data_IF_440636114918
#
_entry.id   IF_440636114918
#
_cell.length_a   1.000
_cell.length_b   1.000
_cell.length_c   1.000
_cell.angle_alpha   90.00
_cell.angle_beta   90.00
_cell.angle_gamma   90.00
#
_symmetry.space_group_name_H-M   'P 1'
#
loop_
_entity.id
_entity.type
_entity.pdbx_description
1 polymer ?
#
# COMPACT_ATOMS: atom_id res chain seq x y z
N UNK A 1 22.89 18.80 -47.32
CA UNK A 1 22.47 18.23 -46.27
C UNK A 1 21.97 19.44 -45.68
N UNK A 2 20.27 19.63 -45.41
CA UNK A 2 20.23 20.58 -44.66
C UNK A 2 19.93 20.90 -43.28
N UNK A 3 20.52 22.43 -42.99
CA UNK A 3 20.44 22.35 -41.62
C UNK A 3 19.01 22.84 -40.87
N UNK A 4 18.47 21.98 -40.30
CA UNK A 4 17.53 22.08 -39.62
C UNK A 4 17.91 23.10 -38.56
N UNK A 5 17.53 24.81 -38.95
CA UNK A 5 17.40 25.52 -37.60
C UNK A 5 16.83 25.19 -36.41
N UNK A 6 17.46 25.04 -35.33
CA UNK A 6 16.39 24.90 -33.87
C UNK A 6 16.06 26.39 -33.40
N UNK A 7 14.50 26.54 -33.39
CA UNK A 7 14.09 28.01 -32.96
C UNK A 7 13.82 27.69 -31.69
N UNK A 8 14.10 28.12 -30.72
CA UNK A 8 13.71 28.08 -29.20
C UNK A 8 13.05 28.89 -28.86
N UNK A 9 11.72 28.80 -28.90
CA UNK A 9 10.40 30.01 -28.62
C UNK A 9 10.92 30.43 -26.88
N UNK A 10 10.85 31.26 -27.22
CA UNK A 10 10.70 32.00 -25.20
C UNK A 10 9.85 31.63 -24.50
N UNK A 11 9.73 31.50 -23.17
CA UNK A 11 8.80 31.62 -22.19
C UNK A 11 7.92 32.73 -22.30
N UNK A 12 8.17 33.77 -22.66
CA UNK A 12 7.37 35.22 -22.56
C UNK A 12 6.60 34.58 -23.85
N UNK A 13 6.78 34.27 -24.95
CA UNK A 13 6.06 34.24 -26.30
C UNK A 13 5.13 33.31 -26.41
N UNK A 14 5.76 31.50 -25.37
CA UNK A 14 4.75 30.81 -25.02
C UNK A 14 3.25 31.03 -24.66
N UNK A 15 3.56 32.11 -23.31
CA UNK A 15 2.91 32.79 -22.56
C UNK A 15 1.80 33.49 -23.45
N UNK A 16 2.23 34.16 -24.39
CA UNK A 16 1.21 35.11 -25.41
C UNK A 16 0.56 34.43 -26.48
N UNK A 17 0.63 33.07 -26.92
CA UNK A 17 0.46 32.16 -27.69
C UNK A 17 -0.87 31.49 -27.30
N UNK A 18 -0.65 31.14 -26.19
CA UNK A 18 -1.98 30.43 -25.02
C UNK A 18 -2.93 31.47 -24.94
N UNK A 19 -2.65 32.93 -24.50
CA UNK A 19 -4.04 33.95 -24.23
C UNK A 19 -4.90 34.08 -24.97
N UNK A 20 -4.52 34.05 -26.40
CA UNK A 20 -5.30 34.39 -27.97
C UNK A 20 -6.13 33.11 -28.13
N UNK A 21 -6.34 31.75 -27.46
CA UNK A 21 -6.94 30.63 -28.16
C UNK A 21 -8.37 30.37 -26.97
N UNK A 22 -7.81 31.33 -25.85
CA UNK A 22 -9.71 31.38 -25.15
C UNK A 22 -10.46 32.20 -25.33
N UNK A 23 -10.25 33.61 -25.85
CA UNK A 23 -11.29 34.34 -26.38
C UNK A 23 -12.25 34.04 -27.66
N UNK A 24 -13.20 33.43 -27.01
CA UNK A 24 -14.22 33.06 -28.34
C UNK A 24 -15.40 32.43 -27.28
N UNK A 25 -15.76 31.92 -26.01
CA UNK A 25 -16.63 31.41 -25.90
C UNK A 25 -17.19 32.57 -24.54
N UNK A 26 -18.25 32.82 -24.77
CA UNK A 26 -19.42 33.80 -24.03
C UNK A 26 -19.98 32.85 -23.24
N UNK A 27 -19.22 32.39 -22.04
CA UNK A 27 -20.55 32.12 -20.52
C UNK A 27 -21.18 32.73 -20.09
N UNK A 28 -22.61 32.58 -20.42
CA UNK A 28 -23.76 33.12 -20.00
C UNK A 28 -23.36 33.35 -17.90
N UNK A 29 -23.50 34.55 -17.74
CA UNK A 29 -23.49 34.98 -16.12
C UNK A 29 -24.54 34.02 -15.52
N UNK A 30 -25.31 32.66 -15.80
CA UNK A 30 -26.32 32.18 -15.00
C UNK A 30 -25.73 30.85 -14.56
N UNK A 31 -24.56 30.53 -14.72
CA UNK A 31 -23.78 29.12 -14.94
C UNK A 31 -22.64 29.24 -13.88
N UNK A 32 -21.93 30.75 -13.24
CA UNK A 32 -21.24 30.44 -12.09
C UNK A 32 -21.85 30.73 -10.38
N UNK A 33 -23.02 30.62 -10.71
CA UNK A 33 -23.66 31.16 -9.49
C UNK A 33 -23.37 30.08 -8.62
N UNK A 34 -23.37 28.41 -9.34
CA UNK A 34 -24.00 27.06 -8.50
C UNK A 34 -22.35 26.51 -7.67
N UNK A 35 -21.21 27.06 -8.25
CA UNK A 35 -19.97 25.99 -7.56
C UNK A 35 -19.59 26.91 -6.60
N UNK A 36 -19.83 28.02 -6.02
CA UNK A 36 -19.34 28.65 -5.03
C UNK A 36 -20.58 28.40 -3.59
N UNK A 37 -20.66 27.30 -3.11
CA UNK A 37 -21.28 26.70 -2.02
C UNK A 37 -20.22 27.33 -0.59
N UNK A 38 -20.45 27.79 -0.02
CA UNK A 38 -19.92 27.96 1.24
C UNK A 38 -19.00 27.25 1.71
N UNK A 39 -17.73 26.39 2.12
CA UNK A 39 -17.18 25.45 2.69
C UNK A 39 -18.32 25.16 3.87
N UNK A 40 -18.58 23.93 4.23
CA UNK A 40 -19.26 23.48 5.34
C UNK A 40 -18.31 23.62 6.60
N UNK A 41 -18.36 24.71 7.75
CA UNK A 41 -17.82 24.51 8.75
C UNK A 41 -17.81 23.23 9.41
N UNK A 42 -16.95 22.38 9.71
CA UNK A 42 -16.91 21.42 9.93
C UNK A 42 -16.62 21.59 11.76
N UNK A 43 -17.84 21.85 12.42
CA UNK A 43 -17.56 21.54 13.96
C UNK A 43 -17.06 20.89 14.64
N UNK A 44 -15.54 20.95 15.24
CA UNK A 44 -15.02 19.97 15.85
C UNK A 44 -16.11 19.40 17.46
N UNK A 45 -16.51 18.05 17.18
CA UNK A 45 -17.03 17.14 17.80
C UNK A 45 -18.04 16.44 17.40
N UNK A 46 -18.88 16.59 16.14
CA UNK A 46 -19.30 15.67 15.62
C UNK A 46 -19.21 14.14 15.82
N UNK A 47 -20.11 13.31 16.56
CA UNK A 47 -20.03 11.90 16.54
C UNK A 47 -19.35 11.14 15.10
N UNK A 48 -18.15 10.94 14.62
CA UNK A 48 -18.08 9.97 13.96
C UNK A 48 -19.44 8.65 13.47
N UNK A 49 -19.44 8.89 12.56
CA UNK A 49 -20.87 8.18 12.02
C UNK A 49 -20.68 6.51 12.62
N UNK A 50 -21.13 6.16 13.16
CA UNK A 50 -21.18 4.65 13.41
C UNK A 50 -21.01 3.54 12.32
N UNK A 51 -20.11 2.75 11.93
CA UNK A 51 -20.11 2.21 10.50
C UNK A 51 -21.28 0.85 10.49
N UNK A 52 -22.27 1.40 9.33
CA UNK A 52 -23.25 0.83 8.44
C UNK A 52 -23.17 -0.46 8.69
N UNK A 53 -24.45 -1.12 9.57
CA UNK A 53 -24.16 -2.93 9.93
C UNK A 53 -24.08 -3.19 8.81
N UNK A 54 -23.38 -4.22 8.36
CA UNK A 54 -24.06 -4.59 6.54
C UNK A 54 -22.58 -5.28 6.38
N UNK A 55 -21.31 -4.45 6.24
CA UNK A 55 -19.69 -5.36 5.87
C UNK A 55 -19.88 -6.78 6.77
N UNK A 56 -20.07 -7.67 6.55
CA UNK A 56 -19.38 -8.63 7.27
C UNK A 56 -18.22 -8.88 7.13
N UNK A 57 -17.07 -8.85 8.23
CA UNK A 57 -15.80 -8.89 7.83
C UNK A 57 -15.68 -10.30 7.30
N UNK A 58 -14.72 -10.68 6.43
CA UNK A 58 -14.29 -11.83 5.83
C UNK A 58 -14.31 -12.89 7.67
N UNK A 59 -15.16 -13.69 7.53
CA UNK A 59 -14.91 -14.84 8.78
C UNK A 59 -13.55 -15.06 8.70
N UNK A 60 -12.80 -15.35 9.45
CA UNK A 60 -11.58 -15.50 10.11
C UNK A 60 -11.12 -16.90 9.84
N UNK A 61 -9.95 -16.82 9.14
CA UNK A 61 -9.41 -18.04 8.71
C UNK A 61 -9.20 -19.00 9.86
N UNK A 62 -9.52 -19.66 10.91
CA UNK A 62 -9.37 -20.40 11.64
C UNK A 62 -9.25 -22.05 10.15
N UNK A 63 -7.55 -21.50 9.89
CA UNK A 63 -7.10 -23.46 9.73
C UNK A 63 -5.32 -22.94 9.17
N UNK A 64 -4.63 -23.84 10.51
CA UNK A 64 -3.05 -24.14 9.71
C UNK A 64 -3.20 -24.32 8.53
N UNK A 65 -3.81 -24.72 7.40
CA UNK A 65 -4.22 -25.01 6.39
C UNK A 65 -2.86 -24.40 5.03
N UNK A 66 -1.72 -24.92 4.88
CA UNK A 66 -0.68 -24.31 4.03
C UNK A 66 -1.91 -24.13 2.54
N UNK A 67 -1.95 -23.20 2.06
CA UNK A 67 -2.33 -22.63 0.81
C UNK A 67 -1.61 -22.91 0.00
N UNK A 68 -1.35 -23.56 -1.52
CA UNK A 68 -0.75 -23.96 -2.14
C UNK A 68 -1.42 -23.37 -3.53
N UNK A 69 -0.48 -22.02 -4.15
CA UNK A 69 -1.40 -21.35 -4.96
C UNK A 69 -0.19 -21.75 -6.66
N UNK A 70 -1.27 -21.68 -8.04
CA UNK A 70 -1.01 -21.70 -8.56
C UNK A 70 -0.33 -20.53 -9.59
N UNK A 71 0.78 -20.82 -10.41
CA UNK A 71 1.68 -19.55 -10.52
C UNK A 71 1.20 -18.77 -12.29
N UNK A 72 0.16 -19.56 -12.76
CA UNK A 72 -0.17 -19.27 -13.58
C UNK A 72 -1.59 -18.44 -13.94
N UNK A 73 -2.89 -18.73 -12.64
CA UNK A 73 -3.99 -18.46 -12.95
C UNK A 73 -4.17 -17.63 -11.43
N UNK A 74 -3.57 -18.19 -10.25
CA UNK A 74 -3.54 -17.60 -9.06
C UNK A 74 -4.88 -18.25 -8.20
N UNK A 75 -5.18 -18.90 -8.74
CA UNK A 75 -6.24 -20.30 -7.77
C UNK A 75 -5.22 -21.07 -7.09
N UNK A 76 -6.03 -21.27 -5.70
CA UNK A 76 -5.25 -21.51 -4.25
C UNK A 76 -6.20 -23.46 -4.26
N UNK A 77 -5.48 -23.96 -3.59
CA UNK A 77 -5.10 -25.19 -3.24
C UNK A 77 -5.01 -25.64 -1.67
N UNK A 78 -5.72 -26.35 -1.52
CA UNK A 78 -5.59 -27.01 -0.10
C UNK A 78 -4.18 -28.16 -0.01
N UNK A 79 -3.97 -28.62 -1.11
CA UNK A 79 -2.78 -29.56 -0.85
C UNK A 79 -2.14 -29.69 -2.33
N UNK A 80 -1.26 -30.14 -1.96
CA UNK A 80 -0.06 -30.19 -3.51
C UNK A 80 -0.90 -31.12 -4.40
N UNK A 81 -1.34 -31.88 -4.12
CA UNK A 81 -2.17 -33.42 -4.98
C UNK A 81 -2.70 -32.31 -5.87
N UNK A 82 -3.82 -31.25 -5.30
CA UNK A 82 -4.91 -30.66 -6.01
C UNK A 82 -4.30 -29.75 -6.72
N UNK A 83 -3.08 -29.09 -6.47
CA UNK A 83 -2.57 -28.03 -7.28
C UNK A 83 -1.60 -28.80 -8.58
N UNK A 84 -1.39 -29.78 -8.10
CA UNK A 84 -0.72 -30.77 -9.59
C UNK A 84 -1.66 -31.27 -10.43
N UNK A 85 -3.04 -31.52 -10.17
CA UNK A 85 -4.07 -32.27 -10.58
C UNK A 85 -4.44 -30.99 -11.86
N UNK A 86 -4.34 -29.95 -11.32
CA UNK A 86 -4.83 -28.77 -11.80
C UNK A 86 -4.07 -27.97 -12.63
N UNK A 87 -2.66 -28.39 -12.46
CA UNK A 87 -1.60 -28.33 -13.65
C UNK A 87 -1.66 -28.93 -14.51
N UNK A 88 -2.09 -29.81 -14.24
CA UNK A 88 -2.08 -31.61 -15.51
C UNK A 88 -2.77 -31.15 -16.48
N UNK A 89 -4.22 -30.73 -15.45
CA UNK A 89 -5.08 -29.92 -16.29
C UNK A 89 -5.53 -28.98 -17.55
N UNK A 90 -5.21 -27.94 -16.54
CA UNK A 90 -4.80 -26.82 -17.37
C UNK A 90 -3.66 -26.04 -17.54
N UNK A 91 -2.69 -26.58 -17.71
CA UNK A 91 -1.70 -25.73 -17.73
C UNK A 91 -0.71 -27.03 -18.47
N UNK A 92 -0.85 -28.08 -19.15
CA UNK A 92 -0.63 -28.99 -19.99
C UNK A 92 0.36 -29.68 -19.07
N UNK A 93 0.44 -30.09 -18.33
CA UNK A 93 1.21 -31.02 -17.07
C UNK A 93 2.27 -30.00 -17.04
N UNK A 94 2.50 -29.30 -16.65
CA UNK A 94 3.77 -28.10 -15.63
C UNK A 94 4.19 -28.68 -14.15
N UNK A 95 5.07 -29.83 -14.57
CA UNK A 95 5.07 -30.36 -13.02
C UNK A 95 6.02 -29.50 -12.56
N UNK A 96 5.52 -29.36 -11.04
CA UNK A 96 5.90 -28.66 -10.16
C UNK A 96 6.51 -29.63 -8.58
N UNK A 97 7.61 -29.67 -8.80
CA UNK A 97 8.09 -30.32 -7.30
C UNK A 97 7.87 -29.40 -6.43
N UNK A 98 7.71 -30.23 -4.73
CA UNK A 98 7.43 -29.39 -3.73
C UNK A 98 8.70 -29.34 -3.12
N UNK A 99 9.96 -29.79 -3.60
CA UNK A 99 10.88 -28.75 -3.66
C UNK A 99 11.25 -27.35 -4.34
N UNK A 100 10.54 -27.46 -5.09
CA UNK A 100 10.79 -25.76 -6.07
C UNK A 100 10.07 -24.59 -5.31
N UNK A 101 8.82 -25.09 -4.42
CA UNK A 101 7.76 -24.20 -4.13
C UNK A 101 8.84 -23.38 -3.01
N UNK A 102 8.57 -22.33 -2.91
CA UNK A 102 8.87 -21.24 -1.71
C UNK A 102 7.37 -20.87 -1.03
N UNK A 103 8.29 -21.50 0.24
CA UNK A 103 7.11 -21.55 1.51
C UNK A 103 7.93 -20.34 2.37
N UNK A 104 6.30 -19.46 2.67
CA UNK A 104 6.45 -18.41 3.83
C UNK A 104 4.90 -18.08 4.26
N UNK A 105 4.92 -17.31 5.33
CA UNK A 105 3.95 -16.96 6.53
C UNK A 105 3.63 -15.63 5.68
N UNK A 106 2.21 -15.15 5.05
CA UNK A 106 1.71 -14.04 4.69
C UNK A 106 0.75 -13.42 5.27
N UNK A 107 0.68 -12.54 6.47
CA UNK A 107 -0.61 -12.04 7.38
C UNK A 107 -1.12 -13.40 8.28
N UNK A 108 -0.12 -14.49 8.51
CA UNK A 108 -0.60 -15.15 9.49
C UNK A 108 -1.13 -16.67 8.78
N UNK A 109 -1.14 -16.71 7.55
CA UNK A 109 -1.54 -17.45 6.67
C UNK A 109 -0.10 -18.36 5.78
N UNK A 110 -0.24 -19.66 6.30
CA UNK A 110 0.98 -20.21 5.43
C UNK A 110 0.95 -20.45 3.81
N UNK A 111 1.77 -20.15 2.63
CA UNK A 111 1.59 -20.06 1.78
C UNK A 111 2.60 -20.74 1.17
N UNK A 112 2.66 -21.54 0.01
CA UNK A 112 3.69 -22.02 -1.09
C UNK A 112 2.75 -22.16 -2.13
N UNK A 113 3.85 -21.03 -3.18
CA UNK A 113 4.19 -21.29 -4.43
C UNK A 113 5.67 -21.23 -5.47
N UNK A 114 5.34 -21.48 -6.80
CA UNK A 114 6.24 -21.18 -7.36
C UNK A 114 7.08 -19.78 -7.74
N UNK A 115 8.06 -19.53 -7.04
CA UNK A 115 8.84 -18.46 -7.41
C UNK A 115 9.74 -18.34 -8.35
N UNK A 116 9.75 -17.29 -8.95
CA UNK A 116 10.55 -16.83 -10.25
C UNK A 116 11.80 -16.41 -9.89
N UNK A 117 12.99 -16.59 -9.62
CA UNK A 117 14.51 -16.49 -9.22
C UNK A 117 14.70 -14.73 -8.90
N UNK A 118 13.96 -14.13 -10.57
CA UNK A 118 14.46 -12.75 -10.62
C UNK A 118 13.09 -11.89 -9.83
N UNK A 119 11.92 -12.71 -9.60
CA UNK A 119 10.52 -12.29 -9.04
C UNK A 119 11.49 -11.60 -7.79
N UNK A 120 10.86 -10.03 -7.32
CA UNK A 120 10.85 -9.40 -6.14
C UNK A 120 9.73 -9.52 -5.22
N UNK A 121 9.90 -9.71 -3.83
CA UNK A 121 8.88 -10.05 -3.48
C UNK A 121 7.82 -8.88 -3.39
N UNK A 122 7.89 -7.77 -3.60
CA UNK A 122 7.03 -6.54 -3.93
C UNK A 122 6.30 -7.09 -5.21
N UNK A 123 6.83 -7.43 -6.19
CA UNK A 123 6.30 -8.57 -7.49
C UNK A 123 5.25 -9.37 -7.21
N UNK A 124 5.63 -10.21 -5.86
CA UNK A 124 5.06 -11.95 -5.88
C UNK A 124 3.83 -11.25 -4.91
N UNK A 125 3.72 -10.49 -3.97
CA UNK A 125 2.75 -9.99 -3.14
C UNK A 125 2.19 -9.49 -4.56
N UNK A 126 2.26 -8.39 -5.06
CA UNK A 126 1.28 -7.65 -6.09
C UNK A 126 0.34 -8.00 -6.93
N UNK A 127 1.46 -8.91 -7.79
CA UNK A 127 1.57 -9.47 -8.96
C UNK A 127 0.46 -10.66 -9.07
N UNK A 128 1.15 -11.63 -8.15
CA UNK A 128 1.28 -13.23 -7.83
C UNK A 128 -0.12 -13.29 -7.22
N UNK A 129 -0.24 -12.83 -6.22
CA UNK A 129 -1.05 -12.91 -5.15
C UNK A 129 -2.35 -11.76 -4.98
N UNK A 130 -2.13 -10.93 -6.29
CA UNK A 130 -2.71 -10.08 -6.53
C UNK A 130 -3.41 -8.85 -5.63
N UNK A 131 -2.42 -8.82 -4.77
CA UNK A 131 -3.18 -7.96 -2.82
C UNK A 131 -2.50 -6.60 -3.62
N UNK A 132 -2.80 -5.96 -4.45
CA UNK A 132 -2.34 -4.43 -4.87
C UNK A 132 -2.64 -3.39 -4.13
N UNK A 133 -3.44 -3.67 -3.20
CA UNK A 133 -4.39 -2.32 -2.39
C UNK A 133 -3.13 -2.73 -1.06
N UNK A 134 -2.44 -3.64 -0.53
CA UNK A 134 -1.64 -4.23 0.71
C UNK A 134 -0.34 -3.63 0.54
N UNK A 135 0.35 -3.45 -0.78
CA UNK A 135 1.42 -2.85 -0.74
C UNK A 135 2.22 -2.05 -1.90
N UNK A 136 2.63 -1.06 -1.91
CA UNK A 136 2.34 -0.12 -3.52
C UNK A 136 3.83 -0.35 -3.42
N UNK A 137 3.84 0.10 -5.50
CA UNK A 137 5.53 0.24 -6.06
C UNK A 137 5.27 1.49 -6.45
N UNK A 138 6.32 2.22 -6.88
CA UNK A 138 6.36 3.51 -6.95
C UNK A 138 8.23 3.93 -7.97
N UNK A 139 8.95 3.67 -7.28
CA UNK A 139 10.18 3.45 -7.78
C UNK A 139 10.89 2.61 -7.85
N UNK A 140 10.81 1.54 -7.33
CA UNK A 140 11.13 0.30 -7.74
C UNK A 140 12.79 -0.25 -7.59
N UNK A 141 13.32 0.88 -6.82
CA UNK A 141 14.81 1.22 -6.37
C UNK A 141 15.43 1.19 -5.08
N UNK A 142 14.16 1.06 -4.17
CA UNK A 142 14.88 0.95 -2.94
C UNK A 142 14.28 2.29 -2.22
N UNK A 143 13.90 3.41 -3.23
CA UNK A 143 14.10 5.14 -2.69
C UNK A 143 13.14 5.67 -1.63
N UNK A 144 12.24 5.38 -2.43
CA UNK A 144 10.56 6.21 -1.75
C UNK A 144 9.81 5.43 -0.41
N UNK A 145 10.46 3.86 -0.22
CA UNK A 145 9.65 3.21 1.23
C UNK A 145 8.34 3.09 0.99
N UNK A 146 7.74 3.69 -0.11
CA UNK A 146 5.37 2.97 -0.20
C UNK A 146 5.85 1.69 -0.58
N UNK A 147 6.92 0.93 -0.40
CA UNK A 147 6.53 -0.94 -0.82
C UNK A 147 6.95 -1.34 0.56
N UNK A 148 7.64 -0.41 1.96
CA UNK A 148 7.30 -0.83 2.94
C UNK A 148 6.65 -2.14 3.90
N UNK A 149 6.97 -3.12 4.15
CA UNK A 149 6.45 -4.42 4.60
C UNK A 149 7.37 -5.12 5.80
N UNK A 150 6.82 -5.37 6.56
CA UNK A 150 7.05 -6.07 7.90
C UNK A 150 7.73 -7.51 7.72
N UNK A 151 8.99 -8.00 7.89
CA UNK A 151 9.09 -9.52 7.57
C UNK A 151 10.08 -9.59 8.72
N UNK A 152 9.97 -10.83 9.37
CA UNK A 152 10.58 -11.65 10.43
C UNK A 152 10.61 -10.07 11.62
N UNK A 153 9.44 -9.69 11.94
CA UNK A 153 9.57 -8.23 13.09
C UNK A 153 10.64 -6.97 12.79
N UNK A 154 10.82 -7.05 11.32
CA UNK A 154 11.95 -5.93 10.44
C UNK A 154 11.10 -5.38 9.70
N UNK A 155 10.92 -3.79 9.36
CA UNK A 155 10.60 -3.38 8.36
C UNK A 155 11.79 -3.30 6.88
N UNK A 156 11.21 -3.45 6.15
CA UNK A 156 12.05 -4.07 4.78
C UNK A 156 11.47 -3.20 3.48
N UNK A 157 12.08 -3.25 2.55
CA UNK A 157 11.46 -2.25 1.30
C UNK A 157 11.21 -3.80 0.38
N UNK A 158 10.38 -4.24 0.07
CA UNK A 158 9.95 -5.36 -0.97
C UNK A 158 10.21 -5.32 -2.23
N UNK A 159 10.47 -4.34 -2.97
CA UNK A 159 10.82 -4.05 -3.94
C UNK A 159 12.37 -4.74 -4.20
N UNK A 160 13.33 -4.69 -2.74
CA UNK A 160 14.48 -4.74 -2.86
C UNK A 160 14.92 -6.18 -2.52
N UNK A 161 13.67 -7.26 -1.92
CA UNK A 161 13.54 -8.42 -1.61
C UNK A 161 13.29 -9.85 -2.50
N UNK A 162 14.29 -10.65 -2.74
CA UNK A 162 13.82 -11.45 -3.87
C UNK A 162 12.58 -12.42 -3.67
N UNK A 163 12.03 -12.90 -3.83
CA UNK A 163 10.90 -13.74 -3.64
C UNK A 163 11.34 -15.20 -3.02
N UNK A 164 12.16 -15.47 -3.49
CA UNK A 164 13.05 -16.53 -3.29
C UNK A 164 13.47 -16.80 -1.74
N UNK A 165 14.23 -15.73 -1.22
CA UNK A 165 14.74 -15.27 -0.54
C UNK A 165 13.93 -15.00 0.78
N UNK A 166 12.18 -15.71 0.71
CA UNK A 166 11.68 -15.55 1.56
C UNK A 166 10.80 -17.15 2.10
N UNK A 167 11.97 -17.88 1.73
CA UNK A 167 11.86 -18.91 2.34
C UNK A 167 11.86 -19.49 4.00
N UNK A 168 11.15 -19.54 4.81
CA UNK A 168 10.51 -19.53 6.04
C UNK A 168 10.17 -18.42 6.75
N UNK A 169 9.97 -17.33 6.00
CA UNK A 169 9.85 -15.89 6.46
C UNK A 169 8.32 -16.02 6.90
N UNK A 170 8.65 -15.05 8.01
CA UNK A 170 6.89 -14.50 8.31
C UNK A 170 6.79 -13.07 7.62
N UNK A 171 5.44 -12.30 7.32
CA UNK A 171 5.95 -11.51 6.36
C UNK A 171 4.28 -10.85 6.80
N UNK A 172 4.31 -9.46 6.94
CA UNK A 172 3.06 -8.62 7.46
C UNK A 172 3.02 -7.72 6.68
N UNK A 173 2.02 -7.45 5.83
CA UNK A 173 1.27 -6.22 4.92
C UNK A 173 0.32 -5.81 6.18
N UNK A 174 0.12 -4.75 5.58
CA UNK A 174 -1.05 -3.49 6.33
C UNK A 174 -2.21 -4.19 6.36
N UNK A 175 -2.65 -4.95 5.67
CA UNK A 175 -3.98 -6.00 5.83
C UNK A 175 -3.52 -6.60 7.07
N UNK A 176 -2.75 -7.17 7.47
CA UNK A 176 -2.21 -7.93 8.12
C UNK A 176 -2.19 -7.74 9.85
N UNK A 177 -2.20 -6.36 9.67
CA UNK A 177 -2.08 -5.47 11.11
C UNK A 177 -3.37 -5.50 11.91
N UNK A 178 -4.58 -5.86 11.20
CA UNK A 178 -5.85 -5.84 12.08
C UNK A 178 -6.16 -6.88 12.67
N UNK A 179 -6.96 -7.02 13.83
CA UNK A 179 -7.00 -7.94 14.53
C UNK A 179 -7.89 -9.15 13.58
N UNK A 180 -7.27 -10.12 13.81
CA UNK A 180 -8.25 -11.25 12.52
C UNK A 180 -9.14 -12.07 13.38
N UNK A 181 -9.86 -11.99 15.02
CA UNK A 181 -10.90 -12.10 15.36
C UNK A 181 -11.65 -11.27 15.50
N UNK A 182 -11.38 -10.02 15.48
CA UNK A 182 -12.73 -8.86 15.73
C UNK A 182 -12.61 -8.33 14.88
N UNK A 183 -11.59 -8.17 13.78
CA UNK A 183 -11.34 -6.70 12.37
C UNK A 183 -11.25 -5.33 13.03
N UNK A 184 -11.21 -5.14 14.41
CA UNK A 184 -10.33 -3.97 14.30
C UNK A 184 -9.09 -3.72 14.32
N UNK A 185 -8.91 -2.07 14.00
CA UNK A 185 -7.69 -1.68 13.26
C UNK A 185 -6.73 -1.49 14.52
N UNK A 186 -5.42 -2.03 14.29
CA UNK A 186 -4.12 -1.77 14.76
C UNK A 186 -4.07 -0.24 15.00
N UNK A 187 -3.99 0.14 16.18
CA UNK A 187 -3.70 1.53 16.97
C UNK A 187 -2.75 2.29 15.92
N UNK A 188 -2.08 1.93 15.15
CA UNK A 188 -1.46 2.75 14.06
C UNK A 188 -2.47 3.03 12.53
N UNK A 189 -3.12 2.07 12.75
CA UNK A 189 -3.84 2.39 11.12
C UNK A 189 -5.13 3.38 11.51
N UNK A 190 -5.64 3.34 12.83
CA UNK A 190 -6.47 4.15 13.43
C UNK A 190 -6.02 5.59 13.55
N UNK A 191 -4.65 5.80 14.47
CA UNK A 191 -3.66 7.28 14.16
C UNK A 191 -4.01 7.55 12.70
N UNK A 192 -3.54 6.96 11.67
CA UNK A 192 -4.03 7.38 10.69
C UNK A 192 -5.37 8.02 10.20
N UNK A 193 -6.22 7.29 10.71
CA UNK A 193 -7.59 7.67 10.54
C UNK A 193 -7.79 8.82 11.31
N UNK A 194 -7.45 9.26 12.55
CA UNK A 194 -7.95 9.95 13.35
C UNK A 194 -7.43 11.32 13.19
N UNK A 195 -5.80 11.18 12.16
CA UNK A 195 -5.20 12.95 11.93
C UNK A 195 -5.59 13.07 10.46
N UNK A 196 -6.25 11.97 9.73
CA UNK A 196 -6.18 11.92 8.22
C UNK A 196 -5.12 11.80 7.95
N UNK A 197 -4.12 11.27 8.43
CA UNK A 197 -2.40 10.88 8.10
C UNK A 197 -2.24 10.51 6.33
N UNK A 198 -3.24 11.03 5.40
CA UNK A 198 -3.19 10.63 4.60
C UNK A 198 -3.70 11.49 3.20
N UNK A 199 -3.72 11.96 1.89
CA UNK A 199 -4.56 12.46 0.76
C UNK A 199 -4.57 11.41 -0.28
N UNK A 200 -4.03 11.69 -1.08
CA UNK A 200 -4.06 10.21 -2.49
C UNK A 200 -4.13 9.06 -2.04
N UNK A 201 -3.57 8.60 -0.81
CA UNK A 201 -3.38 6.97 -0.09
C UNK A 201 -2.20 6.19 -0.95
N UNK A 202 -1.64 6.91 -1.51
CA UNK A 202 -0.48 6.03 -1.76
C UNK A 202 0.37 5.52 -1.31
N UNK A 203 1.26 6.45 -0.54
CA UNK A 203 1.94 6.48 0.27
C UNK A 203 1.85 5.85 1.77
N UNK A 204 0.49 5.31 2.21
CA UNK A 204 -0.20 5.39 3.31
C UNK A 204 0.52 4.01 4.15
N UNK A 205 1.01 3.09 2.91
CA UNK A 205 0.54 1.54 3.83
C UNK A 205 2.27 1.66 4.07
N UNK A 206 2.96 1.96 2.89
CA UNK A 206 4.11 2.45 3.74
C UNK A 206 5.08 3.00 4.76
N UNK A 207 4.73 3.81 4.95
CA UNK A 207 4.27 5.15 6.42
C UNK A 207 3.27 4.23 7.42
N UNK A 208 2.20 3.27 7.53
CA UNK A 208 1.84 2.29 8.62
C UNK A 208 3.03 1.64 8.84
N UNK A 209 3.50 0.77 7.80
CA UNK A 209 4.30 -0.19 8.23
C UNK A 209 5.47 0.37 8.47
N UNK A 210 5.91 0.56 8.40
CA UNK A 210 7.20 1.60 8.74
C UNK A 210 7.01 2.13 9.98
N UNK A 211 5.81 2.72 10.45
CA UNK A 211 5.48 3.57 11.63
C UNK A 211 4.95 2.26 12.79
N UNK A 212 4.51 1.39 12.37
CA UNK A 212 4.49 0.21 13.18
C UNK A 212 5.69 -0.66 13.70
N UNK A 213 6.64 -0.70 13.07
CA UNK A 213 8.04 -1.09 13.48
C UNK A 213 8.18 -0.33 14.08
N UNK A 214 8.77 0.63 13.86
CA UNK A 214 9.29 2.47 14.38
C UNK A 214 8.73 1.80 16.18
N UNK A 215 7.41 2.08 16.16
CA UNK A 215 6.78 2.13 17.65
C UNK A 215 6.84 0.64 18.53
N UNK A 216 6.78 -0.33 17.65
CA UNK A 216 7.10 -1.19 18.42
C UNK A 216 8.92 -1.44 19.28
N UNK A 217 9.65 -0.34 18.86
CA UNK A 217 11.00 -0.27 19.04
C UNK A 217 11.08 1.46 19.97
N UNK A 218 10.24 2.21 19.82
CA UNK A 218 10.00 3.52 20.74
C UNK A 218 8.26 3.88 20.51
N UNK A 219 8.36 3.46 21.67
CA UNK A 219 6.63 3.54 22.18
C UNK A 219 6.27 5.05 22.40
N UNK A 220 7.06 6.05 23.07
CA UNK A 220 7.05 7.11 23.40
C UNK A 220 7.80 8.23 22.49
N UNK A 221 7.66 8.31 21.19
CA UNK A 221 8.46 9.29 20.28
C UNK A 221 7.99 10.38 20.59
N UNK A 222 9.18 11.51 20.67
CA UNK A 222 9.30 12.68 19.96
C UNK A 222 8.86 12.86 18.64
N UNK A 223 8.22 14.54 17.89
CA UNK A 223 7.98 14.31 16.77
C UNK A 223 8.89 14.24 16.12
N UNK A 224 10.55 14.86 16.42
CA UNK A 224 11.70 14.78 15.34
C UNK A 224 12.02 13.10 15.30
N UNK A 225 11.80 12.43 16.25
CA UNK A 225 11.90 10.72 16.56
C UNK A 225 11.20 10.62 15.18
N UNK A 226 9.79 10.54 14.95
CA UNK A 226 9.03 10.04 14.08
C UNK A 226 9.57 10.36 12.72
N UNK A 227 9.95 12.16 12.34
CA UNK A 227 10.84 12.54 11.13
C UNK A 227 11.58 11.93 11.12
N UNK A 228 13.17 11.33 11.43
CA UNK A 228 13.61 10.69 11.58
C UNK A 228 13.51 9.69 11.10
N UNK A 229 12.39 8.57 11.68
CA UNK A 229 12.27 6.98 11.57
C UNK A 229 11.58 6.98 10.04
N UNK A 230 10.66 7.73 9.58
CA UNK A 230 9.91 8.00 8.64
C UNK A 230 10.69 8.78 7.54
N UNK A 231 12.04 8.97 7.35
CA UNK A 231 13.02 10.04 6.51
C UNK A 231 12.88 9.28 4.81
N UNK A 232 12.95 7.84 5.04
CA UNK A 232 12.81 7.51 4.14
C UNK A 232 11.55 7.05 3.31
N UNK A 233 10.43 7.10 3.70
CA UNK A 233 8.84 7.68 3.31
C UNK A 233 9.01 8.53 2.60
N UNK A 234 8.97 8.83 1.45
CA UNK A 234 8.38 10.02 0.62
C UNK A 234 6.74 9.90 0.44
N UNK A 235 6.00 10.80 0.38
CA UNK A 235 4.80 11.64 -0.02
C UNK A 235 4.96 12.82 -0.74
N UNK A 236 4.95 12.76 -2.28
CA UNK A 236 4.27 13.39 -3.16
C UNK A 236 3.40 14.77 -2.96
N UNK A 237 2.00 14.37 -2.06
CA UNK A 237 1.04 15.09 -2.05
C UNK A 237 1.36 16.41 -0.41
N UNK A 238 2.83 16.01 0.19
CA UNK A 238 3.48 16.69 1.18
C UNK A 238 2.57 16.59 2.34
N UNK A 239 2.25 15.34 2.61
CA UNK A 239 1.28 15.21 3.73
C UNK A 239 2.16 14.92 5.01
N UNK A 240 2.94 15.51 5.29
CA UNK A 240 4.79 14.63 6.30
C UNK A 240 3.94 15.05 7.30
N UNK A 241 3.25 16.52 7.21
CA UNK A 241 2.56 16.85 9.37
C UNK A 241 1.89 16.44 9.08
N UNK A 242 0.68 15.41 8.73
CA UNK A 242 -0.33 14.78 9.49
C UNK A 242 -0.21 13.37 9.14
N UNK A 243 0.75 13.07 8.51
CA UNK A 243 1.49 11.64 8.98
C UNK A 243 2.42 11.74 10.34
N UNK A 244 2.86 12.56 10.20
CA UNK A 244 3.70 12.48 11.61
C UNK A 244 2.78 12.58 13.31
N UNK A 245 1.86 13.49 12.46
CA UNK A 245 0.35 13.60 14.00
C UNK A 245 -0.19 11.78 14.12
N UNK A 246 -0.16 11.64 13.24
CA UNK A 246 -0.77 10.09 13.13
C UNK A 246 -0.41 9.13 14.04
N UNK A 247 1.41 9.17 13.73
CA UNK A 247 2.39 8.34 14.31
C UNK A 247 2.50 8.88 15.89
N UNK A 248 2.12 10.27 16.42
CA UNK A 248 1.93 10.52 17.61
C UNK A 248 1.01 9.80 18.15
N UNK A 249 -0.50 9.81 17.76
CA UNK A 249 -1.42 9.65 18.11
C UNK A 249 -1.89 8.11 17.95
N UNK A 250 -1.17 7.22 16.87
CA UNK A 250 -0.80 6.05 17.36
C UNK A 250 0.09 5.70 18.52
N UNK A 251 1.13 6.53 18.64
CA UNK A 251 1.76 6.09 20.24
C UNK A 251 1.08 6.51 21.47
N UNK A 252 -0.25 7.05 21.22
CA UNK A 252 -1.00 7.10 22.46
C UNK A 252 -1.99 5.97 22.86
N UNK A 253 -2.80 6.34 21.61
CA UNK A 253 -3.73 4.77 21.37
C UNK A 253 -2.77 3.48 22.25
N UNK A 254 -1.51 3.31 21.77
CA UNK A 254 -0.82 2.01 21.91
C UNK A 254 -0.79 2.25 23.60
N UNK A 255 -0.63 3.43 24.46
CA UNK A 255 -0.46 3.37 25.70
C UNK A 255 -1.82 3.17 26.66
N UNK A 256 -2.78 3.50 25.72
CA UNK A 256 -4.40 3.26 26.45
C UNK A 256 -4.86 4.72 26.65
N UNK A 257 -4.28 5.71 26.00
CA UNK A 257 -4.79 6.82 25.88
C UNK A 257 -6.30 7.33 24.61
#
# INVERSE_FOLDING_TARGET
MAEVKKSSISRRDFIKGTGLAVGGVAISSSVLAVACGKPAVVTPGAPVATPTPGVTPPKGVETTTTSYICPYDNQSFTTLAALKAHLDSAHGGATIQAAELTKFTLNGIPIALKVKEYWTLNYVIREVLMMTGEVKISCDEGICGMCTIIMDGKPILSCMVLGVECEGKSITTVGGLQDAKTGNLSPVQQGFINESGFMCGFCTTGNIMASTAFLAKNPNPTRDDVRLALSNNLCLCGGYELIQLSVLNAAKLMRGG
#
